data_IF_954497349383
#
_entry.id   IF_954497349383
#
_cell.length_a   1.000
_cell.length_b   1.000
_cell.length_c   1.000
_cell.angle_alpha   90.00
_cell.angle_beta   90.00
_cell.angle_gamma   90.00
#
_symmetry.space_group_name_H-M   'P 1'
#
loop_
_entity.id
_entity.type
_entity.pdbx_description
1 polymer ?
#
# COMPACT_ATOMS: atom_id res chain seq x y z
N UNK A 1 -13.20 13.05 50.35
CA UNK A 1 -12.98 12.33 48.41
C UNK A 1 -14.09 10.84 48.79
N UNK A 2 -13.93 10.26 50.04
CA UNK A 2 -14.42 9.23 50.31
C UNK A 2 -16.39 9.41 49.91
N UNK A 3 -16.47 10.43 49.78
CA UNK A 3 -18.29 10.56 49.72
C UNK A 3 -19.08 10.17 48.51
N UNK A 4 -18.55 10.17 47.32
CA UNK A 4 -18.68 10.33 45.71
C UNK A 4 -18.57 8.28 45.48
N UNK A 5 -17.83 7.62 46.06
CA UNK A 5 -17.63 6.41 45.94
C UNK A 5 -18.32 5.56 46.76
N UNK A 6 -18.95 5.74 48.09
CA UNK A 6 -19.78 5.27 48.37
C UNK A 6 -21.70 5.70 47.85
N UNK A 7 -21.80 6.41 47.29
CA UNK A 7 -22.91 6.66 46.71
C UNK A 7 -23.16 6.18 45.20
N UNK A 8 -21.62 5.62 44.66
CA UNK A 8 -21.71 5.22 43.65
C UNK A 8 -21.94 3.89 43.33
N UNK A 9 -21.10 2.88 44.42
CA UNK A 9 -21.15 1.77 45.50
C UNK A 9 -22.98 1.53 45.77
N UNK A 10 -23.46 2.25 46.53
CA UNK A 10 -25.15 2.21 46.51
C UNK A 10 -25.93 2.53 45.62
N UNK A 11 -25.41 3.23 44.67
CA UNK A 11 -26.51 2.76 42.90
C UNK A 11 -26.36 1.89 42.54
N UNK A 12 -24.54 1.59 42.05
CA UNK A 12 -24.67 0.31 41.62
C UNK A 12 -25.19 -1.34 42.46
N UNK A 13 -24.97 -1.16 43.33
CA UNK A 13 -25.49 -2.39 44.65
C UNK A 13 -27.77 -2.35 44.33
N UNK A 14 -27.73 -1.43 43.77
CA UNK A 14 -29.90 -1.39 43.46
C UNK A 14 -29.89 -1.63 41.67
N UNK A 15 -28.61 -2.25 40.91
CA UNK A 15 -28.50 -2.26 39.90
C UNK A 15 -28.48 -4.33 40.21
N UNK A 16 -29.35 -4.63 38.93
CA UNK A 16 -29.64 -6.14 38.72
C UNK A 16 -27.96 -6.65 37.88
N UNK A 17 -27.99 -7.51 39.41
CA UNK A 17 -26.89 -8.59 38.70
C UNK A 17 -26.32 -9.01 37.27
N UNK A 18 -27.62 -9.21 37.02
CA UNK A 18 -27.70 -9.56 35.61
C UNK A 18 -27.56 -8.83 34.70
N UNK A 19 -28.29 -7.49 34.51
CA UNK A 19 -28.03 -6.56 33.69
C UNK A 19 -26.74 -6.18 33.89
N UNK A 20 -25.65 -5.82 34.85
CA UNK A 20 -23.95 -5.82 34.45
C UNK A 20 -23.76 -6.27 33.88
N UNK A 21 -23.76 -8.22 34.45
CA UNK A 21 -23.13 -9.01 33.32
C UNK A 21 -23.21 -9.24 31.84
N UNK A 22 -25.14 -8.57 31.71
CA UNK A 22 -25.22 -8.81 30.09
C UNK A 22 -23.76 -7.51 29.16
N UNK A 23 -24.63 -6.70 30.47
CA UNK A 23 -23.30 -5.23 29.49
C UNK A 23 -21.94 -5.66 29.24
N UNK A 24 -21.48 -6.64 30.31
CA UNK A 24 -20.38 -6.94 29.95
C UNK A 24 -20.23 -7.87 29.28
N UNK A 25 -20.99 -8.57 29.16
CA UNK A 25 -20.61 -9.72 27.77
C UNK A 25 -21.03 -8.89 26.70
N UNK A 26 -21.66 -7.78 26.58
CA UNK A 26 -22.25 -6.97 25.15
C UNK A 26 -20.84 -5.94 24.56
N UNK A 27 -20.48 -5.44 25.61
CA UNK A 27 -19.22 -4.73 25.52
C UNK A 27 -18.13 -6.07 24.92
N UNK A 28 -17.30 -6.73 26.27
CA UNK A 28 -16.35 -8.14 25.61
C UNK A 28 -16.75 -7.98 23.87
N UNK A 29 -18.00 -8.55 23.75
CA UNK A 29 -19.12 -9.33 22.21
C UNK A 29 -18.28 -7.34 21.45
N UNK A 30 -18.21 -6.67 21.34
CA UNK A 30 -18.96 -5.40 20.80
C UNK A 30 -17.18 -4.90 20.42
N UNK A 31 -16.61 -5.25 21.72
CA UNK A 31 -15.08 -4.48 21.85
C UNK A 31 -13.86 -6.06 21.04
N UNK A 32 -13.90 -7.22 21.44
CA UNK A 32 -13.34 -8.10 20.97
C UNK A 32 -13.63 -8.81 19.85
N UNK A 33 -14.93 -8.50 19.22
CA UNK A 33 -15.88 -8.88 18.24
C UNK A 33 -15.20 -8.60 17.00
N UNK A 34 -14.99 -9.80 15.93
CA UNK A 34 -14.53 -8.98 14.53
C UNK A 34 -15.43 -8.08 13.71
N UNK A 35 -16.45 -7.05 14.34
CA UNK A 35 -16.78 -5.72 14.38
C UNK A 35 -15.72 -5.00 13.62
N UNK A 36 -14.74 -5.01 12.67
CA UNK A 36 -13.11 -4.77 12.75
C UNK A 36 -13.36 -3.69 11.52
N UNK A 37 -13.85 -2.53 11.68
CA UNK A 37 -13.99 -1.25 10.94
C UNK A 37 -12.54 -1.13 10.66
N UNK A 38 -11.69 -1.02 11.92
CA UNK A 38 -10.05 -1.21 11.71
C UNK A 38 -9.48 -1.85 10.61
N UNK A 39 -9.57 -3.41 10.59
CA UNK A 39 -9.34 -4.29 10.07
C UNK A 39 -9.94 -3.81 8.21
N UNK A 40 -11.09 -3.78 8.31
CA UNK A 40 -11.91 -3.06 6.96
C UNK A 40 -11.05 -1.65 6.30
N UNK A 41 -10.60 -0.48 7.01
CA UNK A 41 -10.02 0.52 6.69
C UNK A 41 -8.36 0.11 6.36
N UNK A 42 -7.99 -0.90 7.03
CA UNK A 42 -6.58 -0.89 6.52
C UNK A 42 -6.59 -1.82 5.34
N UNK A 43 -6.94 -2.54 4.95
CA UNK A 43 -7.79 -3.64 3.76
C UNK A 43 -7.90 -2.84 2.50
N UNK A 44 -8.71 -1.52 2.87
CA UNK A 44 -9.32 -0.97 1.42
C UNK A 44 -8.10 -0.01 1.17
N UNK A 45 -7.57 0.64 1.96
CA UNK A 45 -5.67 1.33 2.00
C UNK A 45 -4.76 -0.01 1.01
N UNK A 46 -5.02 -0.88 1.32
CA UNK A 46 -3.97 -1.91 0.99
C UNK A 46 -4.12 -2.38 -0.77
N UNK A 47 -5.48 -2.29 -0.92
CA UNK A 47 -6.28 -2.57 -1.74
C UNK A 47 -5.67 -0.84 -3.14
N UNK A 48 -6.17 -0.01 -1.93
CA UNK A 48 -5.77 0.94 -3.36
C UNK A 48 -4.33 0.92 -3.51
N UNK A 49 -3.41 0.66 -2.40
CA UNK A 49 -1.91 1.03 -2.75
C UNK A 49 -1.49 -0.27 -3.66
N UNK A 50 -2.09 -1.38 -3.31
CA UNK A 50 -1.93 -2.68 -4.60
C UNK A 50 -2.38 -1.84 -6.13
N UNK A 51 -3.55 -1.79 -6.15
CA UNK A 51 -4.03 -0.83 -7.05
C UNK A 51 -2.80 -0.33 -8.16
N UNK A 52 -2.36 1.03 -7.47
CA UNK A 52 -1.87 2.17 -7.65
C UNK A 52 -0.59 1.41 -8.15
N UNK A 53 0.37 0.30 -7.25
CA UNK A 53 1.24 -0.06 -7.96
C UNK A 53 1.01 -0.89 -9.57
N UNK A 54 -0.26 -1.96 -9.79
CA UNK A 54 -0.85 -2.66 -10.82
C UNK A 54 -0.51 -1.78 -11.85
N UNK A 55 -1.09 -0.15 -11.56
CA UNK A 55 -1.66 0.81 -12.83
C UNK A 55 0.17 1.61 -12.89
N UNK A 56 0.75 1.80 -12.16
CA UNK A 56 2.39 2.00 -12.50
C UNK A 56 2.92 0.93 -13.57
N UNK A 57 3.07 -0.14 -13.02
CA UNK A 57 3.87 -1.26 -13.90
C UNK A 57 3.13 -1.56 -14.96
N UNK A 58 1.93 -1.72 -15.42
CA UNK A 58 0.95 -1.57 -16.46
C UNK A 58 1.23 -0.64 -17.46
N UNK A 59 1.79 0.79 -17.22
CA UNK A 59 2.05 1.92 -17.68
C UNK A 59 3.91 1.75 -18.01
N UNK A 60 4.35 1.34 -17.21
CA UNK A 60 6.07 0.94 -17.41
C UNK A 60 5.69 0.36 -18.69
N UNK A 61 5.46 -1.16 -18.43
CA UNK A 61 5.44 -2.25 -19.52
C UNK A 61 4.83 -1.65 -20.47
N UNK A 62 4.01 -0.72 -20.91
CA UNK A 62 3.53 -0.46 -22.32
C UNK A 62 4.74 0.68 -22.59
N UNK A 63 5.26 1.38 -21.96
CA UNK A 63 6.22 2.36 -22.70
C UNK A 63 7.26 1.55 -22.92
N UNK A 64 7.55 0.33 -22.25
CA UNK A 64 8.84 -0.29 -22.23
C UNK A 64 8.60 -0.98 -23.71
N UNK A 65 7.28 -1.81 -24.05
CA UNK A 65 7.03 -2.22 -25.11
C UNK A 65 7.10 -1.48 -26.21
N UNK A 66 6.72 -0.35 -26.29
CA UNK A 66 6.65 0.56 -27.38
C UNK A 66 8.28 0.48 -27.77
N UNK A 67 8.96 1.27 -26.67
CA UNK A 67 10.05 1.14 -27.10
C UNK A 67 11.46 -0.09 -27.65
N UNK A 68 10.35 -1.47 -27.11
CA UNK A 68 11.10 -2.63 -27.95
C UNK A 68 10.73 -2.74 -29.28
N UNK A 69 9.62 -2.37 -29.67
CA UNK A 69 8.81 -2.39 -30.81
C UNK A 69 9.36 -1.54 -31.88
N UNK A 70 10.16 -0.26 -31.52
CA UNK A 70 10.62 0.43 -32.16
C UNK A 70 12.23 0.31 -32.82
N UNK A 71 12.85 -0.42 -31.49
CA UNK A 71 14.41 -0.97 -31.73
C UNK A 71 14.11 -2.02 -31.91
N UNK A 72 13.32 -3.04 -32.46
CA UNK A 72 13.26 -4.35 -33.07
C UNK A 72 12.76 -3.95 -34.43
N UNK A 73 11.87 -3.37 -34.55
CA UNK A 73 11.76 -2.90 -36.37
C UNK A 73 12.34 -1.30 -36.94
N UNK A 74 13.07 -0.79 -36.06
CA UNK A 74 13.71 0.16 -37.06
C UNK A 74 15.26 0.14 -36.22
N UNK A 75 16.29 -0.63 -37.58
CA UNK A 75 17.48 -0.79 -37.38
C UNK A 75 18.59 0.98 -36.80
N UNK A 76 17.83 1.74 -37.25
CA UNK A 76 18.21 3.13 -36.82
C UNK A 76 18.17 3.04 -35.34
N UNK A 77 16.88 3.41 -34.81
CA UNK A 77 16.54 3.02 -33.57
C UNK A 77 17.36 2.17 -32.50
N UNK A 78 17.89 1.05 -33.00
CA UNK A 78 18.57 -0.62 -32.47
C UNK A 78 20.12 0.68 -32.07
N UNK A 79 20.71 1.10 -33.13
CA UNK A 79 22.05 1.95 -33.63
C UNK A 79 22.13 3.02 -32.05
N UNK A 80 21.05 3.93 -31.87
CA UNK A 80 20.74 4.71 -31.38
C UNK A 80 20.91 4.06 -29.92
N UNK A 81 20.29 3.27 -29.87
CA UNK A 81 20.06 2.61 -27.99
C UNK A 81 20.98 2.21 -27.80
N UNK A 82 22.08 1.59 -28.80
CA UNK A 82 23.09 0.62 -28.18
C UNK A 82 24.34 2.10 -28.31
N UNK A 83 24.46 2.89 -28.87
CA UNK A 83 25.34 3.71 -28.74
C UNK A 83 24.86 4.89 -26.89
N UNK A 84 23.70 5.32 -27.10
CA UNK A 84 23.59 6.36 -25.79
C UNK A 84 23.58 5.33 -24.37
N UNK A 85 22.84 3.69 -24.84
CA UNK A 85 22.98 2.99 -23.55
C UNK A 85 23.79 2.51 -22.67
N UNK A 86 24.81 1.59 -24.15
CA UNK A 86 25.93 0.91 -23.92
C UNK A 86 26.91 1.67 -24.63
N UNK A 87 27.12 2.84 -25.00
CA UNK A 87 28.71 3.17 -26.05
C UNK A 87 29.05 2.27 -26.43
N UNK A 88 28.16 1.40 -27.49
CA UNK A 88 28.61 0.48 -28.86
C UNK A 88 29.15 0.92 -29.81
N UNK A 89 30.25 0.68 -29.93
CA UNK A 89 31.20 1.17 -31.65
C UNK A 89 31.75 0.12 -31.98
N UNK A 90 30.88 0.67 -33.72
CA UNK A 90 31.53 -0.35 -34.33
C UNK A 90 33.31 -0.58 -34.80
N UNK A 91 33.48 -1.84 -34.78
CA UNK A 91 35.23 -2.22 -34.93
C UNK A 91 35.91 -1.48 -35.63
N UNK A 92 35.59 -0.55 -37.01
CA UNK A 92 36.21 0.29 -37.44
C UNK A 92 35.84 1.52 -36.95
N UNK A 93 35.79 2.03 -35.98
CA UNK A 93 35.03 3.37 -35.51
C UNK A 93 35.68 3.62 -33.92
N UNK A 94 36.12 4.97 -34.17
CA UNK A 94 36.87 5.29 -32.86
C UNK A 94 36.02 6.47 -32.00
N UNK A 95 35.77 5.88 -30.91
CA UNK A 95 34.73 6.75 -30.28
C UNK A 95 34.72 7.55 -29.08
N UNK A 96 34.80 8.51 -28.94
CA UNK A 96 35.68 9.97 -27.73
C UNK A 96 34.44 10.35 -27.10
N UNK A 97 34.90 9.95 -25.67
CA UNK A 97 34.16 10.35 -24.45
C UNK A 97 34.72 11.84 -24.03
N UNK A 98 34.05 12.96 -24.05
CA UNK A 98 34.31 14.18 -23.69
C UNK A 98 33.53 14.49 -22.26
N UNK A 99 34.45 14.17 -21.11
CA UNK A 99 34.45 15.19 -19.52
C UNK A 99 34.33 16.13 -19.94
N UNK A 100 33.52 17.07 -19.01
CA UNK A 100 33.40 18.72 -18.91
C UNK A 100 34.49 18.66 -17.38
#
# INVERSE_FOLDING_TARGET
MSDRTSQIIRKLSRVNTYVVVVVFFLFITFVVGDSNLYKRYTYDEKIRRLEREIRHYKKEIETDRKKLDDIRTNREGLERYAREEFYMKRANEDVFIIED
#
